data_IF_699680960136
#
_entry.id   IF_699680960136
#
_cell.length_a   1.000
_cell.length_b   1.000
_cell.length_c   1.000
_cell.angle_alpha   90.00
_cell.angle_beta   90.00
_cell.angle_gamma   90.00
#
_symmetry.space_group_name_H-M   'P 1'
#
loop_
_entity.id
_entity.type
_entity.pdbx_description
1 polymer ?
#
# COMPACT_ATOMS: atom_id res chain seq x y z
N UNK A 1 39.41 -21.34 -13.31
CA UNK A 1 38.21 -22.03 -14.04
C UNK A 1 36.98 -21.73 -13.30
N UNK A 2 37.38 -22.03 -11.91
CA UNK A 2 35.92 -21.81 -11.21
C UNK A 2 35.27 -20.35 -11.02
N UNK A 3 36.32 -19.81 -10.17
CA UNK A 3 35.73 -18.23 -10.49
C UNK A 3 34.63 -17.70 -11.88
N UNK A 4 35.18 -18.44 -13.11
CA UNK A 4 35.09 -17.81 -14.26
C UNK A 4 33.14 -18.99 -14.50
N UNK A 5 33.46 -19.63 -13.61
CA UNK A 5 31.86 -20.67 -13.75
C UNK A 5 31.13 -19.83 -12.75
N UNK A 6 31.60 -19.57 -11.58
CA UNK A 6 31.04 -18.32 -10.48
C UNK A 6 30.19 -17.13 -11.16
N UNK A 7 31.34 -16.34 -11.70
CA UNK A 7 30.46 -15.37 -11.89
C UNK A 7 29.29 -15.44 -13.17
N UNK A 8 29.56 -16.39 -14.27
CA UNK A 8 28.41 -16.68 -15.06
C UNK A 8 27.35 -17.30 -14.39
N UNK A 9 27.26 -18.26 -13.76
CA UNK A 9 26.38 -18.35 -12.81
C UNK A 9 25.25 -17.41 -12.13
N UNK A 10 26.30 -16.68 -11.35
CA UNK A 10 25.87 -15.19 -10.63
C UNK A 10 24.74 -14.64 -11.56
N UNK A 11 25.37 -14.24 -13.04
CA UNK A 11 25.07 -13.27 -13.77
C UNK A 11 23.71 -13.82 -14.60
N UNK A 12 23.77 -15.16 -14.57
CA UNK A 12 22.37 -15.80 -15.34
C UNK A 12 21.69 -15.95 -14.24
N UNK A 13 21.80 -15.68 -12.69
CA UNK A 13 20.85 -15.95 -11.69
C UNK A 13 20.23 -14.47 -11.88
N UNK A 14 21.05 -13.07 -11.48
CA UNK A 14 20.59 -12.09 -11.59
C UNK A 14 19.35 -11.39 -12.89
N UNK A 15 19.82 -12.47 -14.18
CA UNK A 15 19.05 -11.93 -15.55
C UNK A 15 18.02 -12.92 -14.82
N UNK A 16 17.71 -13.75 -14.33
CA UNK A 16 16.84 -14.11 -14.40
C UNK A 16 15.46 -13.61 -13.27
N UNK A 17 16.32 -13.76 -11.98
CA UNK A 17 15.67 -12.62 -11.17
C UNK A 17 15.25 -11.01 -12.07
N UNK A 18 16.36 -10.49 -12.41
CA UNK A 18 15.23 -9.30 -13.49
C UNK A 18 14.09 -9.29 -14.14
N UNK A 19 14.19 -10.72 -15.14
CA UNK A 19 13.20 -10.96 -15.97
C UNK A 19 11.97 -11.32 -15.02
N UNK A 20 11.79 -11.82 -14.01
CA UNK A 20 10.62 -12.34 -13.17
C UNK A 20 10.34 -11.10 -12.38
N UNK A 21 11.27 -9.99 -11.84
CA UNK A 21 10.87 -8.69 -11.76
C UNK A 21 9.92 -8.36 -13.20
N UNK A 22 10.16 -8.24 -14.15
CA UNK A 22 9.74 -7.42 -15.25
C UNK A 22 8.34 -8.56 -15.45
N UNK A 23 7.84 -9.47 -15.43
CA UNK A 23 7.18 -10.08 -15.87
C UNK A 23 5.82 -10.27 -14.83
N UNK A 24 6.39 -10.68 -13.41
CA UNK A 24 5.14 -10.56 -12.67
C UNK A 24 5.14 -9.33 -11.54
N UNK A 25 3.50 -9.14 -12.00
CA UNK A 25 2.85 -8.07 -11.05
C UNK A 25 3.21 -8.11 -9.64
N UNK A 26 2.63 -9.78 -9.21
CA UNK A 26 2.82 -9.83 -7.82
C UNK A 26 4.18 -9.72 -7.33
N UNK A 27 5.11 -9.54 -7.75
CA UNK A 27 6.60 -9.76 -7.59
C UNK A 27 7.04 -8.14 -7.44
N UNK A 28 6.62 -7.70 -7.80
CA UNK A 28 6.48 -5.86 -7.96
C UNK A 28 6.44 -5.14 -6.80
N UNK A 29 4.67 -5.81 -6.83
CA UNK A 29 4.35 -4.77 -5.53
C UNK A 29 5.00 -5.63 -4.20
N UNK A 30 5.52 -6.68 -3.80
CA UNK A 30 6.08 -7.41 -3.28
C UNK A 30 7.38 -6.48 -2.92
N UNK A 31 8.38 -6.04 -4.09
CA UNK A 31 8.99 -5.25 -3.77
C UNK A 31 8.73 -3.88 -3.24
N UNK A 32 7.75 -3.57 -4.05
CA UNK A 32 7.49 -2.06 -3.59
C UNK A 32 6.95 -2.22 -1.90
N UNK A 33 6.18 -3.28 -1.77
CA UNK A 33 5.85 -3.24 -0.09
C UNK A 33 6.89 -3.30 0.99
N UNK A 34 8.11 -3.94 0.32
CA UNK A 34 9.80 -4.21 0.91
C UNK A 34 9.97 -2.90 1.34
N UNK A 35 10.38 -2.09 -0.14
CA UNK A 35 10.85 -0.60 -0.24
C UNK A 35 10.04 0.21 0.79
N UNK A 36 8.77 0.14 0.81
CA UNK A 36 7.84 1.23 1.38
C UNK A 36 8.69 0.89 3.41
N UNK A 37 8.56 -0.53 3.65
CA UNK A 37 9.19 -0.65 4.86
C UNK A 37 10.61 0.11 5.18
N UNK A 38 10.97 0.27 4.13
CA UNK A 38 12.65 0.57 4.40
C UNK A 38 12.74 2.37 4.84
N UNK A 39 11.41 2.92 4.49
CA UNK A 39 11.39 4.52 5.04
C UNK A 39 12.37 5.23 4.19
N UNK A 40 12.34 6.34 4.79
CA UNK A 40 13.57 6.83 4.62
C UNK A 40 13.57 7.76 3.40
N UNK A 41 12.41 8.17 2.90
CA UNK A 41 11.77 8.53 1.71
C UNK A 41 11.56 7.80 0.32
N UNK A 42 12.09 6.06 0.69
CA UNK A 42 12.10 5.02 -0.18
C UNK A 42 10.42 4.48 0.00
N UNK A 43 9.67 4.66 0.66
CA UNK A 43 8.26 4.88 1.52
C UNK A 43 7.65 5.73 -0.13
N UNK A 44 7.77 7.08 -0.08
CA UNK A 44 7.08 8.21 -0.62
C UNK A 44 7.69 7.71 -2.76
N UNK A 45 8.61 7.25 -2.67
CA UNK A 45 9.19 6.59 -3.81
C UNK A 45 8.54 5.22 -4.09
N UNK A 46 7.95 4.48 -3.22
CA UNK A 46 7.33 3.13 -3.72
C UNK A 46 5.86 3.86 -3.63
N UNK A 47 5.15 4.62 -3.04
CA UNK A 47 3.76 4.78 -2.90
C UNK A 47 3.62 5.36 -4.76
N UNK A 48 4.99 6.41 -4.80
CA UNK A 48 4.74 7.58 -6.29
C UNK A 48 5.05 6.07 -7.61
N UNK A 49 5.68 4.97 -7.48
CA UNK A 49 6.03 3.56 -8.73
C UNK A 49 4.70 3.43 -8.53
N UNK A 50 3.70 3.02 -7.37
CA UNK A 50 2.46 2.13 -7.40
C UNK A 50 1.52 2.96 -7.96
N UNK A 51 1.70 4.30 -7.35
CA UNK A 51 0.60 5.16 -8.13
C UNK A 51 0.53 5.56 -9.97
N UNK A 52 1.56 5.55 -10.31
CA UNK A 52 1.81 5.61 -11.82
C UNK A 52 1.81 4.47 -12.94
N UNK A 53 1.58 3.37 -12.12
CA UNK A 53 1.28 1.60 -12.29
C UNK A 53 0.02 1.36 -12.04
N UNK A 54 -0.72 2.02 -11.36
CA UNK A 54 -2.13 2.07 -10.52
C UNK A 54 -2.87 1.04 -11.59
N UNK A 55 -3.25 1.33 -12.57
CA UNK A 55 -4.23 0.30 -13.58
C UNK A 55 -3.57 -0.88 -13.87
N UNK A 56 -2.05 -1.17 -13.81
CA UNK A 56 -1.97 -2.43 -13.48
C UNK A 56 -1.81 -3.08 -12.38
N UNK A 57 -1.55 -2.55 -11.31
CA UNK A 57 -1.05 -3.31 -10.08
C UNK A 57 -2.61 -3.21 -9.29
N UNK A 58 -3.59 -2.61 -9.94
CA UNK A 58 -5.25 -2.92 -9.31
C UNK A 58 -5.86 -4.51 -9.24
N UNK A 59 -5.61 -5.30 -10.69
CA UNK A 59 -5.72 -6.57 -9.92
C UNK A 59 -5.49 -7.11 -9.02
N UNK A 60 -4.18 -7.56 -9.07
CA UNK A 60 -3.62 -8.06 -8.12
C UNK A 60 -3.69 -6.96 -6.84
N UNK A 61 -3.87 -6.14 -6.79
CA UNK A 61 -4.66 -5.61 -5.09
C UNK A 61 -5.84 -6.22 -5.12
N UNK A 62 -6.54 -6.52 -5.84
CA UNK A 62 -8.09 -6.81 -5.98
C UNK A 62 -8.09 -8.51 -5.68
N UNK A 63 -7.18 -9.00 -6.57
CA UNK A 63 -7.27 -10.72 -5.79
C UNK A 63 -6.56 -10.82 -4.47
N UNK A 64 -5.61 -10.07 -4.31
CA UNK A 64 -5.09 -10.41 -2.87
C UNK A 64 -6.31 -9.99 -1.27
N UNK A 65 -7.71 -9.14 -1.84
CA UNK A 65 -8.24 -9.03 -1.33
C UNK A 65 -9.47 -10.04 -1.10
N UNK A 66 -9.01 -11.23 -0.52
CA UNK A 66 -10.14 -12.32 -0.08
C UNK A 66 -10.77 -12.04 1.09
N UNK A 67 -12.19 -12.35 1.16
CA UNK A 67 -13.06 -11.88 2.33
C UNK A 67 -13.17 -13.05 3.10
N UNK A 68 -12.26 -14.19 2.91
CA UNK A 68 -12.70 -14.95 3.93
C UNK A 68 -10.78 -15.48 4.11
N UNK A 69 -10.44 -15.45 3.60
CA UNK A 69 -8.82 -16.01 4.39
C UNK A 69 -7.46 -14.73 3.17
N UNK A 70 -7.18 -13.79 4.17
CA UNK A 70 -5.72 -12.90 3.87
C UNK A 70 -4.57 -13.90 4.30
N UNK A 71 -3.81 -14.26 3.51
CA UNK A 71 -2.25 -14.62 3.95
C UNK A 71 -1.59 -12.68 4.35
N UNK A 72 -0.72 -13.08 5.82
CA UNK A 72 0.18 -12.05 6.56
C UNK A 72 0.42 -11.25 5.57
N UNK A 73 1.12 -12.17 4.52
CA UNK A 73 1.49 -10.96 3.62
C UNK A 73 0.50 -9.98 2.58
N UNK A 74 -0.74 -10.75 2.42
CA UNK A 74 -2.01 -10.34 1.63
C UNK A 74 -2.33 -9.07 2.70
N UNK A 75 -2.45 -9.16 3.97
CA UNK A 75 -2.89 -8.14 4.97
C UNK A 75 -1.58 -6.94 4.81
N UNK A 76 -0.13 -6.86 5.00
CA UNK A 76 0.56 -6.51 4.69
C UNK A 76 0.60 -5.59 3.31
N UNK A 77 0.52 -6.21 2.43
CA UNK A 77 0.12 -5.50 1.19
C UNK A 77 -0.84 -4.78 1.05
N UNK A 78 -2.14 -5.12 1.09
CA UNK A 78 -3.07 -4.19 1.18
C UNK A 78 -3.65 -3.63 1.94
N UNK A 79 -3.26 -3.66 3.34
CA UNK A 79 -3.23 -2.28 4.41
C UNK A 79 -2.26 -1.39 3.65
N UNK A 80 -0.86 -1.37 2.96
CA UNK A 80 -0.03 -0.68 2.67
C UNK A 80 -0.71 0.22 1.33
N UNK A 81 -1.56 -0.72 0.19
CA UNK A 81 -1.79 -0.19 -0.90
C UNK A 81 -3.22 0.26 -1.60
N UNK A 82 -3.98 -0.49 -0.40
CA UNK A 82 -5.24 -0.59 -1.64
C UNK A 82 -6.30 0.81 -0.80
N UNK A 83 -5.78 0.98 0.11
CA UNK A 83 -6.31 2.77 0.34
C UNK A 83 -6.08 3.38 -0.68
N UNK A 84 -4.70 3.44 -1.57
CA UNK A 84 -4.43 4.20 -2.68
C UNK A 84 -5.82 4.06 -3.99
N UNK A 85 -6.51 2.95 -3.72
CA UNK A 85 -6.83 2.70 -4.88
C UNK A 85 -8.71 2.69 -4.38
N UNK A 86 -9.09 3.77 -3.09
CA UNK A 86 -10.54 4.45 -2.85
C UNK A 86 -11.31 4.67 -3.68
N UNK A 87 -10.64 5.29 -4.70
CA UNK A 87 -11.32 5.95 -6.02
C UNK A 87 -12.05 4.83 -6.41
N UNK A 88 -11.34 3.90 -6.88
CA UNK A 88 -12.13 2.64 -7.63
C UNK A 88 -13.19 1.71 -6.99
N UNK A 89 -14.28 1.83 -7.32
CA UNK A 89 -15.69 1.50 -7.21
C UNK A 89 -15.63 -0.20 -6.80
N UNK A 90 -14.38 -1.10 -7.66
CA UNK A 90 -14.67 -2.55 -7.19
C UNK A 90 -13.72 -3.22 -5.76
N UNK A 91 -12.52 -1.78 -5.74
CA UNK A 91 -12.19 -2.13 -4.53
C UNK A 91 -12.78 -1.43 -3.16
N UNK A 92 -13.60 -0.25 -3.55
CA UNK A 92 -14.40 0.21 -1.76
C UNK A 92 -15.14 -0.82 -1.97
N UNK A 93 -15.96 -1.36 -2.80
CA UNK A 93 -16.81 -2.46 -2.49
C UNK A 93 -16.73 -3.94 -2.09
N UNK A 94 -15.11 -4.36 -2.29
CA UNK A 94 -14.82 -5.50 -1.94
C UNK A 94 -14.29 -4.76 -0.18
N UNK A 95 -13.64 -3.75 -0.27
CA UNK A 95 -13.34 -3.76 1.12
C UNK A 95 -14.60 -2.91 2.36
N UNK A 96 -15.63 -2.62 1.82
CA UNK A 96 -16.45 -2.44 2.48
C UNK A 96 -17.50 -3.91 2.77
N UNK A 97 -17.68 -5.51 2.33
CA UNK A 97 -17.32 -6.37 2.43
C UNK A 97 -16.57 -7.04 3.53
N UNK A 98 -15.33 -6.78 3.51
CA UNK A 98 -14.10 -7.39 4.24
C UNK A 98 -14.48 -6.51 5.81
N UNK A 99 -14.91 -5.25 5.77
CA UNK A 99 -14.97 -4.33 6.92
C UNK A 99 -16.47 -4.79 7.82
N UNK A 100 -17.18 -5.26 7.23
CA UNK A 100 -18.44 -5.95 7.64
C UNK A 100 -18.04 -7.56 8.25
N UNK A 101 -17.64 -8.01 7.55
CA UNK A 101 -17.48 -9.87 7.57
C UNK A 101 -16.35 -10.96 7.82
N UNK A 102 -15.13 -9.98 7.69
CA UNK A 102 -14.05 -10.54 7.49
C UNK A 102 -13.81 -11.24 9.09
N UNK A 103 -13.03 -12.72 8.88
CA UNK A 103 -13.36 -13.73 10.22
C UNK A 103 -12.10 -12.77 10.81
N UNK A 104 -11.27 -12.34 10.37
CA UNK A 104 -10.20 -12.05 11.10
C UNK A 104 -10.50 -10.43 11.44
N UNK A 105 -10.81 -10.14 13.10
CA UNK A 105 -11.29 -9.25 13.28
C UNK A 105 -10.53 -7.85 13.37
N UNK A 106 -8.80 -7.91 13.30
CA UNK A 106 -7.90 -6.92 12.69
C UNK A 106 -8.20 -6.32 11.56
N UNK A 107 -8.29 -6.89 10.40
CA UNK A 107 -8.42 -7.00 9.10
C UNK A 107 -10.29 -6.15 8.86
N UNK A 108 -10.56 -6.82 9.61
CA UNK A 108 -12.24 -6.12 9.50
C UNK A 108 -12.43 -4.96 10.39
N UNK A 109 -11.60 -4.87 11.39
CA UNK A 109 -11.37 -3.20 12.37
C UNK A 109 -10.71 -2.47 11.58
N UNK A 110 -9.60 -2.80 10.51
CA UNK A 110 -8.88 -1.94 9.86
C UNK A 110 -9.58 -0.62 9.07
N UNK A 111 -9.66 -2.10 7.90
CA UNK A 111 -10.86 -1.93 7.09
C UNK A 111 -12.10 -0.58 7.13
N UNK A 112 -12.47 -1.03 8.46
CA UNK A 112 -13.73 -0.24 8.65
C UNK A 112 -13.00 1.31 8.69
N UNK A 113 -12.16 1.28 9.82
CA UNK A 113 -11.64 2.90 10.41
C UNK A 113 -11.01 3.18 9.25
N UNK A 114 -10.68 2.96 8.23
CA UNK A 114 -9.88 3.44 7.03
C UNK A 114 -11.43 4.17 5.74
N UNK A 115 -12.28 3.32 5.97
CA UNK A 115 -13.53 3.80 5.41
C UNK A 115 -14.56 4.60 5.56
N UNK A 116 -14.50 4.71 7.49
CA UNK A 116 -15.09 5.50 7.98
C UNK A 116 -14.34 6.97 8.43
N UNK A 117 -12.96 7.46 8.08
CA UNK A 117 -11.89 8.31 8.58
C UNK A 117 -12.01 8.21 9.86
N UNK A 118 -11.67 7.44 10.36
CA UNK A 118 -11.15 7.23 12.23
C UNK A 118 -9.66 8.37 11.75
N UNK A 119 -8.94 8.31 10.81
CA UNK A 119 -7.79 9.10 11.14
C UNK A 119 -8.02 10.59 10.02
N UNK A 120 -7.51 11.33 10.32
CA UNK A 120 -8.21 12.44 9.23
C UNK A 120 -6.74 13.37 9.92
N UNK A 121 -6.32 14.22 8.29
CA UNK A 121 -5.08 15.50 8.73
C UNK A 121 -5.94 16.40 9.01
N UNK A 122 -6.05 17.34 10.38
CA UNK A 122 -6.79 18.62 10.00
C UNK A 122 -5.51 19.59 10.27
N UNK A 123 -5.59 20.53 10.26
CA UNK A 123 -4.65 21.79 9.91
C UNK A 123 -4.90 22.32 11.54
N UNK A 124 -3.30 22.26 11.96
CA UNK A 124 -3.00 23.23 13.10
C UNK A 124 -3.58 24.19 13.94
N UNK A 125 -3.84 25.02 12.48
CA UNK A 125 -4.02 26.33 12.35
C UNK A 125 -4.85 26.77 11.39
N UNK A 126 -6.57 26.73 12.19
CA UNK A 126 -7.35 26.66 10.71
C UNK A 126 -8.02 27.40 10.64
N UNK A 127 -7.53 28.78 10.78
CA UNK A 127 -7.50 30.18 10.87
C UNK A 127 -6.85 30.88 9.99
N UNK A 128 -5.23 30.63 9.60
CA UNK A 128 -4.47 31.58 9.23
C UNK A 128 -5.19 32.08 8.04
N UNK A 129 -4.81 33.64 7.94
CA UNK A 129 -5.49 34.72 7.11
C UNK A 129 -4.30 34.16 5.75
N UNK A 130 -4.66 33.71 4.46
CA UNK A 130 -4.03 33.14 3.29
C UNK A 130 -3.39 33.92 2.57
N UNK A 131 -2.49 34.71 3.27
CA UNK A 131 -2.05 36.37 3.15
C UNK A 131 -0.23 35.79 2.01
N UNK A 132 -0.96 35.26 0.83
CA UNK A 132 -0.33 34.81 -0.83
C UNK A 132 1.21 34.83 -0.27
N UNK A 133 1.85 34.53 0.50
CA UNK A 133 3.40 34.05 0.53
C UNK A 133 2.95 32.36 1.37
N UNK A 134 4.16 31.44 0.59
CA UNK A 134 4.26 30.56 1.41
C UNK A 134 4.39 29.85 2.56
N UNK A 135 3.04 29.72 3.18
CA UNK A 135 2.88 29.67 4.22
C UNK A 135 2.97 28.05 4.54
N UNK A 136 3.64 27.66 5.20
CA UNK A 136 3.69 26.27 5.88
C UNK A 136 2.66 26.05 6.61
N UNK A 137 1.63 25.08 5.53
CA UNK A 137 0.36 24.38 6.88
C UNK A 137 0.83 23.34 7.32
N UNK A 138 1.29 23.30 8.76
CA UNK A 138 1.60 22.15 9.56
C UNK A 138 -0.23 21.13 9.91
N UNK A 139 0.01 19.99 9.87
CA UNK A 139 -1.47 19.36 10.23
C UNK A 139 -1.09 18.51 10.72
N UNK A 140 -2.05 18.19 11.94
CA UNK A 140 -2.33 17.53 13.37
C UNK A 140 -3.02 16.14 12.39
N UNK A 141 -2.13 14.72 12.91
CA UNK A 141 -3.34 13.69 12.83
C UNK A 141 -4.39 13.38 13.87
N UNK A 142 -5.63 13.36 13.44
CA UNK A 142 -6.61 13.09 14.73
C UNK A 142 -7.41 11.87 14.32
N UNK A 143 -7.02 11.32 15.55
CA UNK A 143 -7.65 9.66 15.59
C UNK A 143 -9.08 9.88 16.24
N UNK A 144 -10.30 9.64 15.25
CA UNK A 144 -11.24 10.08 15.54
C UNK A 144 -12.09 8.68 16.41
N UNK A 145 -11.04 8.09 16.68
CA UNK A 145 -11.26 6.60 17.85
C UNK A 145 -12.09 5.30 16.56
N UNK A 146 -11.76 4.01 17.17
CA UNK A 146 -12.74 3.19 16.22
C UNK A 146 -13.81 2.59 16.74
N UNK A 147 -14.85 2.96 15.73
CA UNK A 147 -15.81 2.33 15.86
C UNK A 147 -16.34 0.57 15.16
N UNK A 148 -15.39 0.21 15.27
CA UNK A 148 -15.33 -0.96 15.30
C UNK A 148 -15.60 -2.24 16.42
N UNK A 149 -16.59 -2.94 16.15
CA UNK A 149 -17.04 -3.83 17.34
C UNK A 149 -16.35 -5.05 16.89
#
# INVERSE_FOLDING_TARGET
MALVKFFRNLLLLLLLLYIAVLTSKTVQIFLLHKMNLMGSGWDDGAVQIFMENKTEFKPVILDMLDNNNMSAYEIDVTFTFAELLLDDEDIRSKLETISESHPQKQVRCFWHDVLNGRFEHAPVFPNQPNNGKNQFVAYRFVDNGTRCK
#
